data_IF_170957079216
#
_entry.id   IF_170957079216
#
_cell.length_a   1.000
_cell.length_b   1.000
_cell.length_c   1.000
_cell.angle_alpha   90.00
_cell.angle_beta   90.00
_cell.angle_gamma   90.00
#
_symmetry.space_group_name_H-M   'P 1'
#
loop_
_entity.id
_entity.type
_entity.pdbx_description
1 polymer ?
#
# COMPACT_ATOMS: atom_id res chain seq x y z
N UNK A 1 15.66 -36.81 27.90
CA UNK A 1 14.08 -36.39 27.32
C UNK A 1 13.72 -37.64 26.88
N UNK A 2 12.36 -37.78 26.76
CA UNK A 2 12.12 -39.44 26.34
C UNK A 2 11.98 -39.61 25.32
N UNK A 3 11.97 -40.87 24.19
CA UNK A 3 12.47 -40.98 23.23
C UNK A 3 11.07 -40.92 22.74
N UNK A 4 9.55 -41.29 22.97
CA UNK A 4 8.67 -40.95 22.77
C UNK A 4 8.37 -39.15 22.47
N UNK A 5 8.65 -38.14 23.48
CA UNK A 5 8.83 -36.79 23.73
C UNK A 5 9.25 -36.50 22.52
N UNK A 6 10.73 -37.00 22.10
CA UNK A 6 11.23 -36.51 21.33
C UNK A 6 10.78 -36.66 19.62
N UNK A 7 10.33 -37.92 19.60
CA UNK A 7 9.52 -38.21 18.37
C UNK A 7 8.74 -37.35 18.33
N UNK A 8 7.61 -37.23 18.99
CA UNK A 8 6.10 -36.21 19.36
C UNK A 8 6.99 -34.83 18.64
N UNK A 9 8.16 -34.46 19.15
CA UNK A 9 8.32 -33.09 18.54
C UNK A 9 8.84 -32.78 17.01
N UNK A 10 9.35 -34.16 16.29
CA UNK A 10 9.11 -34.29 14.46
C UNK A 10 8.09 -34.17 13.94
N UNK A 11 7.25 -34.61 14.75
CA UNK A 11 5.56 -34.52 14.01
C UNK A 11 4.73 -33.24 14.04
N UNK A 12 4.78 -32.35 12.94
CA UNK A 12 3.47 -31.04 12.82
C UNK A 12 2.47 -31.48 14.05
N UNK A 13 1.49 -30.55 14.52
CA UNK A 13 0.47 -30.49 15.13
C UNK A 13 -0.46 -30.71 14.21
N UNK A 14 -0.49 -30.39 12.84
CA UNK A 14 -1.28 -30.26 11.53
C UNK A 14 -1.24 -31.78 11.38
N UNK A 15 -0.10 -32.59 11.49
CA UNK A 15 0.21 -34.02 11.13
C UNK A 15 -0.59 -34.99 12.01
N UNK A 16 -0.56 -34.63 13.61
CA UNK A 16 -1.09 -34.88 14.74
C UNK A 16 -2.58 -35.06 14.65
N UNK A 17 -3.26 -33.93 14.11
CA UNK A 17 -4.56 -34.09 14.08
C UNK A 17 -5.12 -34.79 12.71
N UNK A 18 -4.58 -35.03 11.74
CA UNK A 18 -4.96 -35.55 10.95
C UNK A 18 -4.56 -37.20 11.33
N UNK A 19 -4.02 -37.51 11.89
CA UNK A 19 -3.30 -39.12 12.64
C UNK A 19 -5.05 -39.05 13.23
N UNK A 20 -5.26 -38.29 14.44
CA UNK A 20 -5.84 -38.57 15.09
C UNK A 20 -7.50 -38.93 14.03
N UNK A 21 -7.78 -37.94 13.84
CA UNK A 21 -9.15 -37.80 13.02
C UNK A 21 -9.07 -39.17 12.19
N UNK A 22 -7.90 -39.87 11.50
CA UNK A 22 -7.89 -40.74 10.60
C UNK A 22 -8.02 -41.92 11.18
N UNK A 23 -7.65 -41.99 12.71
CA UNK A 23 -8.15 -43.06 14.20
C UNK A 23 -9.48 -43.25 14.58
N UNK A 24 -10.61 -42.13 13.75
CA UNK A 24 -11.99 -41.70 14.44
C UNK A 24 -11.65 -41.30 16.70
N UNK A 25 -10.48 -40.47 16.40
CA UNK A 25 -10.38 -40.25 17.67
C UNK A 25 -10.62 -38.63 17.84
N UNK A 26 -11.91 -38.23 18.00
CA UNK A 26 -12.12 -36.56 17.85
C UNK A 26 -12.58 -35.81 19.23
N UNK A 27 -12.00 -36.50 20.18
CA UNK A 27 -11.59 -35.88 21.47
C UNK A 27 -9.84 -35.33 21.22
N UNK A 28 -9.44 -36.43 21.00
CA UNK A 28 -7.57 -36.00 20.67
C UNK A 28 -7.58 -34.72 19.43
N UNK A 29 -8.45 -34.82 18.69
CA UNK A 29 -8.32 -34.08 17.11
C UNK A 29 -8.77 -32.62 18.15
N UNK A 30 -10.08 -32.43 18.48
CA UNK A 30 -9.94 -30.95 19.15
C UNK A 30 -9.51 -30.33 20.17
N UNK A 31 -8.92 -31.41 21.31
CA UNK A 31 -7.84 -30.91 21.86
C UNK A 31 -6.59 -30.21 21.38
N UNK A 32 -6.09 -30.41 20.07
CA UNK A 32 -5.11 -30.30 19.30
C UNK A 32 -5.69 -28.92 18.34
N UNK A 33 -6.88 -28.26 17.93
CA UNK A 33 -7.10 -27.94 17.60
C UNK A 33 -6.59 -26.07 18.04
N UNK A 34 -6.56 -25.71 19.18
CA UNK A 34 -6.09 -24.45 19.53
C UNK A 34 -4.43 -24.61 19.42
N UNK A 35 -3.55 -26.02 19.52
CA UNK A 35 -2.43 -25.97 19.36
C UNK A 35 -2.03 -25.36 17.55
N UNK A 36 -2.61 -26.35 16.60
CA UNK A 36 -2.86 -25.72 15.25
C UNK A 36 -2.91 -24.17 14.69
N UNK A 37 -3.86 -23.70 15.22
CA UNK A 37 -3.77 -22.09 15.34
C UNK A 37 -2.30 -21.88 15.83
N UNK A 38 -1.72 -21.98 16.54
CA UNK A 38 -0.01 -21.53 16.74
C UNK A 38 0.93 -22.01 16.04
N UNK A 39 0.50 -23.04 15.65
CA UNK A 39 2.01 -23.98 15.03
C UNK A 39 2.81 -23.19 14.53
N UNK A 40 1.95 -22.36 13.26
CA UNK A 40 3.14 -20.94 12.24
C UNK A 40 2.77 -19.74 12.66
N UNK A 41 2.20 -19.57 14.24
CA UNK A 41 1.66 -18.09 14.50
C UNK A 41 3.30 -17.79 15.04
N UNK A 42 4.30 -18.24 15.43
CA UNK A 42 5.17 -18.10 15.81
C UNK A 42 6.06 -18.29 15.07
N UNK A 43 6.28 -18.52 13.89
CA UNK A 43 7.48 -19.27 12.60
C UNK A 43 7.04 -17.78 11.87
N UNK A 44 5.79 -17.38 11.45
CA UNK A 44 5.53 -16.09 10.99
C UNK A 44 5.94 -14.97 11.68
N UNK A 45 5.67 -14.60 13.49
CA UNK A 45 5.77 -13.43 14.33
C UNK A 45 7.81 -13.49 14.01
N UNK A 46 8.20 -14.63 14.45
CA UNK A 46 9.94 -14.26 14.03
C UNK A 46 10.65 -13.76 12.89
N UNK A 47 9.93 -14.45 11.92
CA UNK A 47 10.21 -14.16 10.24
C UNK A 47 9.53 -12.37 9.91
N UNK A 48 8.36 -11.97 10.72
CA UNK A 48 7.94 -10.49 10.48
C UNK A 48 9.14 -9.87 11.21
N UNK A 49 9.31 -10.45 12.37
CA UNK A 49 10.26 -9.74 13.08
C UNK A 49 11.71 -9.42 12.57
N UNK A 50 12.37 -10.64 11.97
CA UNK A 50 13.70 -10.45 10.66
C UNK A 50 13.70 -9.63 9.92
N UNK A 51 12.92 -9.64 9.43
CA UNK A 51 12.70 -8.89 8.27
C UNK A 51 12.16 -6.84 8.55
N UNK A 52 11.01 -7.29 9.56
CA UNK A 52 11.05 -5.61 10.24
C UNK A 52 12.09 -4.45 10.75
N UNK A 53 12.82 -5.93 11.97
CA UNK A 53 13.93 -5.38 12.74
C UNK A 53 15.34 -5.41 12.22
N UNK A 54 15.51 -6.35 10.81
CA UNK A 54 16.98 -6.02 10.71
C UNK A 54 17.12 -6.17 9.16
N UNK A 55 16.49 -6.64 8.30
CA UNK A 55 16.56 -6.22 6.96
C UNK A 55 15.87 -5.14 6.65
N UNK A 56 14.65 -4.55 6.52
CA UNK A 56 14.01 -3.36 6.08
C UNK A 56 15.17 -2.21 7.00
N UNK A 57 15.68 -2.01 7.96
CA UNK A 57 16.63 -0.90 8.71
C UNK A 57 18.01 -0.64 7.74
N UNK A 58 18.41 -1.92 7.91
CA UNK A 58 19.63 -2.24 6.34
C UNK A 58 19.63 -1.68 5.15
N UNK A 59 18.36 -2.21 4.03
CA UNK A 59 18.18 -1.70 3.19
C UNK A 59 17.87 -0.25 3.00
N UNK A 60 17.11 0.25 4.42
CA UNK A 60 16.72 1.87 4.53
C UNK A 60 18.23 2.69 4.36
N UNK A 61 18.70 2.06 5.77
CA UNK A 61 20.06 2.92 5.40
C UNK A 61 20.90 2.48 3.88
N UNK A 62 21.29 1.40 3.56
CA UNK A 62 22.16 1.31 1.95
C UNK A 62 21.13 2.46 1.26
N UNK A 63 19.56 2.33 1.17
CA UNK A 63 19.18 3.17 -0.07
C UNK A 63 19.34 4.94 0.23
N UNK A 64 19.47 5.37 1.78
CA UNK A 64 19.95 6.52 2.19
C UNK A 64 20.98 6.67 1.51
N UNK A 65 22.23 6.29 1.59
CA UNK A 65 23.11 6.52 1.66
C UNK A 65 23.61 6.70 0.38
N UNK A 66 23.13 5.43 -0.76
CA UNK A 66 23.36 5.78 -2.00
C UNK A 66 22.26 7.07 -2.62
N UNK A 67 21.53 7.22 -1.92
CA UNK A 67 20.98 8.59 -2.36
C UNK A 67 21.74 10.16 -2.35
N UNK A 68 22.24 10.06 -1.24
CA UNK A 68 22.91 11.20 -0.49
C UNK A 68 24.18 11.32 -1.43
N UNK A 69 24.87 10.28 -1.96
CA UNK A 69 26.21 10.07 -2.87
C UNK A 69 25.72 10.27 -4.08
N UNK A 70 24.48 10.14 -4.77
CA UNK A 70 24.00 10.70 -5.79
C UNK A 70 23.76 12.28 -5.95
N UNK A 71 22.91 12.63 -4.89
CA UNK A 71 22.67 14.23 -4.80
C UNK A 71 23.94 15.02 -4.66
N UNK A 72 25.24 14.33 -4.36
CA UNK A 72 26.52 14.82 -4.08
C UNK A 72 27.21 14.94 -5.03
N UNK A 73 26.98 13.75 -6.10
CA UNK A 73 27.80 14.19 -7.72
C UNK A 73 26.65 14.54 -8.42
N UNK A 74 25.42 15.12 -8.23
CA UNK A 74 24.98 15.87 -8.80
C UNK A 74 25.27 17.37 -8.69
N UNK A 75 25.47 17.85 -7.89
CA UNK A 75 25.87 19.02 -7.21
C UNK A 75 27.41 19.40 -7.70
N UNK A 76 28.33 18.64 -7.91
CA UNK A 76 29.47 18.53 -8.03
C UNK A 76 29.32 18.53 -9.57
N UNK A 77 28.76 18.07 -10.34
CA UNK A 77 28.30 18.02 -11.94
C UNK A 77 27.60 19.57 -12.27
N UNK A 78 26.81 20.74 -11.28
CA UNK A 78 26.31 21.45 -11.60
C UNK A 78 27.32 22.26 -11.35
N UNK A 79 28.00 22.26 -10.07
CA UNK A 79 29.32 23.06 -9.81
C UNK A 79 30.44 23.07 -11.49
N UNK A 80 30.53 22.52 -12.24
CA UNK A 80 31.38 21.99 -13.21
C UNK A 80 30.71 22.86 -14.43
N UNK A 81 29.75 23.30 -14.37
CA UNK A 81 28.84 23.42 -15.28
C UNK A 81 28.21 22.51 -16.37
N UNK A 82 28.55 21.06 -16.07
CA UNK A 82 27.97 19.97 -16.72
C UNK A 82 26.81 20.08 -16.37
N UNK A 83 25.42 20.20 -17.48
CA UNK A 83 24.30 20.27 -17.22
C UNK A 83 24.21 18.87 -17.44
N UNK A 84 24.82 17.98 -18.36
CA UNK A 84 24.12 16.42 -19.49
C UNK A 84 24.41 15.68 -18.10
N UNK A 85 25.52 15.54 -17.60
CA UNK A 85 25.52 14.76 -16.57
C UNK A 85 24.67 14.62 -15.37
N UNK A 86 24.24 16.24 -15.03
CA UNK A 86 23.69 16.97 -13.86
C UNK A 86 22.00 15.85 -13.96
N UNK A 87 21.65 16.35 -15.22
CA UNK A 87 20.24 15.74 -15.83
C UNK A 87 20.66 14.18 -15.49
N UNK A 88 21.16 13.48 -16.11
CA UNK A 88 21.85 11.77 -16.27
C UNK A 88 21.50 11.46 -14.27
N UNK A 89 22.26 12.23 -13.93
CA UNK A 89 22.30 11.87 -12.17
C UNK A 89 20.54 11.96 -11.71
N UNK A 90 20.49 12.94 -11.40
CA UNK A 90 18.98 13.13 -11.58
C UNK A 90 18.07 12.04 -12.07
N UNK A 91 18.07 11.87 -13.24
CA UNK A 91 17.36 10.66 -13.99
C UNK A 91 17.10 9.39 -12.78
N UNK A 92 18.78 9.20 -13.06
CA UNK A 92 19.23 7.61 -12.71
C UNK A 92 18.42 7.47 -10.87
N UNK A 93 18.67 8.66 -9.82
CA UNK A 93 18.19 8.55 -8.81
C UNK A 93 16.83 8.48 -8.84
N UNK A 94 15.96 9.18 -9.70
CA UNK A 94 14.37 9.25 -9.98
C UNK A 94 14.07 7.93 -10.38
N UNK A 95 15.02 7.34 -11.52
CA UNK A 95 14.67 5.76 -11.57
C UNK A 95 14.64 4.68 -10.29
N UNK A 96 15.73 4.67 -9.66
CA UNK A 96 16.10 3.86 -8.47
C UNK A 96 14.74 4.02 -7.35
N UNK A 97 14.68 5.01 -7.19
CA UNK A 97 13.12 5.36 -6.48
C UNK A 97 11.66 4.70 -6.81
N UNK A 98 11.59 5.06 -8.48
CA UNK A 98 10.70 4.37 -9.66
C UNK A 98 10.40 2.66 -9.07
N UNK A 99 11.79 1.78 -8.87
CA UNK A 99 11.96 0.67 -9.34
C UNK A 99 11.22 0.23 -7.99
N UNK A 100 11.40 0.65 -7.19
CA UNK A 100 11.32 0.15 -5.29
C UNK A 100 9.73 0.64 -5.15
N UNK A 101 9.55 1.83 -6.09
CA UNK A 101 8.58 2.13 -5.35
C UNK A 101 6.95 1.26 -6.19
N UNK A 102 7.35 1.12 -7.28
CA UNK A 102 6.41 0.63 -7.84
C UNK A 102 6.41 -1.07 -7.62
N UNK A 103 7.34 -1.90 -7.27
CA UNK A 103 7.17 -3.10 -5.90
C UNK A 103 6.38 -2.84 -5.19
N UNK A 104 6.30 -1.44 -4.13
CA UNK A 104 6.08 -1.40 -2.87
C UNK A 104 3.76 -1.07 -3.55
N UNK A 105 3.66 -0.41 -4.38
CA UNK A 105 2.64 -0.22 -5.01
C UNK A 105 2.13 -1.32 -5.69
N UNK A 106 2.71 -2.50 -6.24
CA UNK A 106 2.36 -3.43 -6.70
C UNK A 106 2.18 -4.90 -5.73
N UNK A 107 2.81 -4.95 -4.52
CA UNK A 107 2.71 -5.80 -3.31
C UNK A 107 1.25 -5.15 -2.86
N UNK A 108 1.02 -3.70 -2.81
CA UNK A 108 -0.20 -3.21 -1.74
C UNK A 108 -1.80 -3.99 -2.72
N UNK A 109 -1.39 -3.52 -4.29
CA UNK A 109 -2.34 -4.33 -4.99
C UNK A 109 -2.47 -5.76 -4.54
N UNK A 110 -1.65 -6.88 -4.62
CA UNK A 110 -1.32 -7.57 -4.80
C UNK A 110 -2.29 -8.39 -3.75
N UNK A 111 -1.93 -7.69 -2.20
CA UNK A 111 -2.72 -7.90 -0.95
C UNK A 111 -4.53 -7.57 -1.03
N UNK A 112 -4.37 -6.31 -1.62
CA UNK A 112 -5.61 -6.14 -1.62
C UNK A 112 -6.56 -6.90 -2.58
N UNK A 113 -5.76 -7.21 -3.84
CA UNK A 113 -6.56 -8.32 -5.06
C UNK A 113 -6.80 -9.62 -4.26
N UNK A 114 -5.91 -10.33 -2.83
CA UNK A 114 -6.22 -11.06 -2.76
C UNK A 114 -7.26 -11.07 -1.33
N UNK A 115 -7.18 -10.28 -0.99
CA UNK A 115 -8.31 -9.79 -0.04
C UNK A 115 -10.04 -9.74 -0.42
N UNK A 116 -9.80 -9.18 -1.15
CA UNK A 116 -10.75 -8.78 -2.57
C UNK A 116 -11.48 -10.38 -2.80
N UNK A 117 -10.68 -11.28 -3.75
CA UNK A 117 -11.04 -12.22 -4.35
C UNK A 117 -11.43 -13.74 -3.33
N UNK A 118 -10.49 -13.48 -1.86
CA UNK A 118 -10.87 -14.33 -0.95
C UNK A 118 -12.05 -13.88 -0.04
N UNK A 119 -12.02 -12.74 -0.11
CA UNK A 119 -13.20 -12.32 1.40
C UNK A 119 -13.47 -11.45 0.76
N UNK A 120 -14.38 -10.86 -0.52
CA UNK A 120 -15.12 -10.30 -0.93
C UNK A 120 -14.85 -8.95 -0.88
N UNK A 121 -15.70 -7.74 -0.97
CA UNK A 121 -15.87 -6.07 -0.63
C UNK A 121 -15.81 -5.45 0.37
N UNK A 122 -16.42 -6.40 1.61
CA UNK A 122 -16.49 -5.82 2.90
C UNK A 122 -15.07 -6.10 3.80
N UNK A 123 -14.58 -7.25 3.23
CA UNK A 123 -12.77 -7.28 3.72
C UNK A 123 -12.17 -6.56 3.19
N UNK A 124 -12.07 -6.13 2.12
CA UNK A 124 -10.95 -5.16 1.27
C UNK A 124 -11.23 -3.79 2.31
N UNK A 125 -12.86 -3.55 2.45
CA UNK A 125 -13.17 -2.40 3.08
C UNK A 125 -12.30 -1.80 4.29
N UNK A 126 -12.86 -3.06 5.21
CA UNK A 126 -11.88 -3.07 6.71
C UNK A 126 -10.81 -3.29 6.72
N UNK A 127 -9.80 -3.73 5.63
CA UNK A 127 -8.54 -4.27 5.67
C UNK A 127 -8.02 -2.45 5.45
N UNK A 128 -8.53 -1.57 4.35
CA UNK A 128 -7.97 -0.22 4.31
C UNK A 128 -8.45 0.87 5.63
N UNK A 129 -9.58 0.40 6.54
CA UNK A 129 -10.22 1.14 7.19
C UNK A 129 -9.03 0.81 8.50
N UNK A 130 -8.81 0.05 8.94
CA UNK A 130 -7.93 -0.98 9.46
C UNK A 130 -6.82 -0.17 9.42
N UNK A 131 -5.72 0.28 8.30
CA UNK A 131 -4.72 0.76 7.77
C UNK A 131 -4.91 2.49 8.35
N UNK A 132 -6.01 3.35 8.17
CA UNK A 132 -6.32 4.04 8.31
C UNK A 132 -5.74 4.04 9.84
N UNK A 133 -6.67 3.24 10.74
CA UNK A 133 -6.61 3.16 12.19
C UNK A 133 -4.96 3.26 12.76
N UNK A 134 -4.19 2.46 11.92
CA UNK A 134 -2.87 2.30 12.30
C UNK A 134 -2.09 3.90 11.79
N UNK A 135 -2.63 4.58 11.15
CA UNK A 135 -2.11 6.27 10.67
C UNK A 135 -3.41 7.26 11.59
N UNK A 136 -4.10 7.16 12.60
CA UNK A 136 -5.02 7.63 13.10
C UNK A 136 -4.53 9.31 13.47
N UNK A 137 -3.15 9.03 14.15
CA UNK A 137 -3.00 10.65 14.51
C UNK A 137 -2.59 11.48 13.64
N UNK A 138 -1.63 10.91 12.36
CA UNK A 138 -1.64 11.78 11.09
C UNK A 138 -3.09 12.41 10.56
N UNK A 139 -3.78 11.43 10.61
CA UNK A 139 -5.22 11.82 9.78
C UNK A 139 -5.88 13.31 11.01
N UNK A 140 -5.41 12.65 11.99
CA UNK A 140 -6.32 14.04 12.78
C UNK A 140 -5.46 15.14 12.34
N UNK A 141 -4.36 15.32 12.37
CA UNK A 141 -3.24 16.46 12.65
C UNK A 141 -3.93 17.00 11.84
N UNK A 142 -3.64 16.26 10.31
CA UNK A 142 -3.77 16.89 8.95
C UNK A 142 -5.49 17.79 8.51
N UNK A 143 -6.11 16.71 9.36
CA UNK A 143 -7.79 17.68 9.63
C UNK A 143 -7.76 18.75 10.04
N UNK A 144 -6.61 19.71 11.10
CA UNK A 144 -6.73 20.89 11.61
C UNK A 144 -6.23 21.88 11.03
N UNK A 145 -5.39 21.70 9.84
CA UNK A 145 -4.19 22.53 9.41
C UNK A 145 -5.31 23.33 8.19
N UNK A 146 -4.60 24.44 7.80
CA UNK A 146 -5.71 25.20 6.75
C UNK A 146 -5.57 24.49 5.25
N UNK A 147 -6.41 24.96 4.43
CA UNK A 147 -6.34 23.85 3.14
C UNK A 147 -5.26 24.34 2.44
N UNK A 148 -4.71 25.41 2.45
CA UNK A 148 -3.64 25.09 1.67
C UNK A 148 -2.22 24.84 2.15
N UNK A 149 -2.45 24.78 3.24
CA UNK A 149 -1.30 23.55 3.73
C UNK A 149 -1.50 22.10 3.38
N UNK A 150 -2.81 22.44 2.99
CA UNK A 150 -3.32 20.80 3.00
C UNK A 150 -3.07 20.24 1.70
N UNK A 151 -3.38 20.95 0.57
CA UNK A 151 -2.86 20.96 -0.47
C UNK A 151 -1.69 20.91 -0.77
N UNK A 152 -0.51 21.66 -0.23
CA UNK A 152 0.69 21.47 -0.02
C UNK A 152 1.04 20.04 0.37
N UNK A 153 0.53 19.50 1.90
CA UNK A 153 0.64 18.32 1.64
C UNK A 153 0.27 17.12 0.75
N UNK A 154 -0.89 17.15 0.35
CA UNK A 154 -1.51 16.37 -0.60
C UNK A 154 -0.63 15.80 -1.75
N UNK A 155 -0.01 17.40 -2.38
CA UNK A 155 0.44 17.88 -3.54
C UNK A 155 2.47 17.23 -3.55
N UNK A 156 2.90 17.23 -2.14
CA UNK A 156 3.90 16.48 -1.44
C UNK A 156 3.96 15.12 -1.22
N UNK A 157 2.75 13.80 -0.77
CA UNK A 157 2.36 13.32 -0.71
C UNK A 157 2.43 12.48 -2.46
N UNK A 158 1.88 13.10 -3.15
CA UNK A 158 1.86 12.33 -4.68
C UNK A 158 2.83 13.14 -5.73
N UNK A 159 3.90 13.49 -4.74
CA UNK A 159 5.43 13.58 -5.84
C UNK A 159 5.99 12.97 -5.34
N UNK A 160 5.90 11.71 -4.11
CA UNK A 160 6.60 11.07 -3.41
C UNK A 160 6.41 9.61 -4.62
N UNK A 161 5.03 9.64 -5.25
CA UNK A 161 4.40 8.91 -6.28
C UNK A 161 5.24 8.99 -7.81
N UNK A 162 6.03 9.99 -7.76
CA UNK A 162 6.52 10.15 -9.08
C UNK A 162 5.97 10.70 -10.65
N UNK A 163 4.16 10.96 -10.02
CA UNK A 163 3.32 11.24 -11.13
C UNK A 163 3.56 12.72 -11.63
N UNK A 164 3.02 13.14 -12.33
CA UNK A 164 3.14 14.31 -12.86
C UNK A 164 1.59 14.93 -12.47
N UNK A 165 1.98 16.13 -11.81
CA UNK A 165 1.30 17.05 -10.83
C UNK A 165 0.67 18.33 -11.14
N UNK A 166 -0.88 18.52 -11.39
CA UNK A 166 -1.11 19.76 -11.75
C UNK A 166 -2.05 20.51 -10.75
N UNK A 167 -2.14 22.09 -10.79
CA UNK A 167 -3.27 22.26 -9.54
C UNK A 167 -3.98 23.08 -9.98
N UNK A 168 -5.23 23.14 -9.96
CA UNK A 168 -6.24 24.44 -10.67
C UNK A 168 -6.87 24.72 -9.54
N UNK A 169 -7.46 26.19 -9.41
CA UNK A 169 -8.31 26.49 -8.20
C UNK A 169 -9.83 26.51 -9.03
N UNK A 170 -10.58 25.34 -8.16
CA UNK A 170 -11.87 25.75 -8.84
C UNK A 170 -12.29 26.42 -7.57
N UNK A 171 -14.12 26.75 -8.02
CA UNK A 171 -14.67 27.59 -7.27
C UNK A 171 -15.05 27.33 -5.94
N UNK A 172 -15.50 26.30 -5.44
CA UNK A 172 -15.37 25.88 -4.07
C UNK A 172 -14.29 25.18 -3.33
N UNK A 173 -13.29 24.13 -4.42
CA UNK A 173 -12.09 23.57 -4.23
C UNK A 173 -11.02 24.16 -4.76
N UNK A 174 -9.56 23.51 -4.34
CA UNK A 174 -8.71 23.12 -4.82
C UNK A 174 -8.25 21.68 -5.41
N UNK A 175 -8.07 21.90 -7.23
CA UNK A 175 -8.39 20.05 -7.77
C UNK A 175 -6.41 19.83 -7.54
N UNK A 176 -5.85 18.84 -7.59
CA UNK A 176 -4.91 18.39 -7.82
C UNK A 176 -5.00 17.31 -9.09
N UNK A 177 -4.24 17.62 -9.91
CA UNK A 177 -4.81 16.50 -10.78
C UNK A 177 -3.67 16.07 -11.12
N UNK A 178 -3.73 14.71 -11.26
CA UNK A 178 -2.40 13.87 -11.32
C UNK A 178 -2.69 13.08 -13.15
N UNK A 179 -2.11 13.14 -13.96
CA UNK A 179 -2.43 12.36 -15.23
C UNK A 179 -1.04 11.93 -15.99
N UNK A 180 -0.88 10.41 -15.50
CA UNK A 180 -1.43 9.59 -14.55
C UNK A 180 -1.17 10.23 -13.34
N UNK A 181 -1.91 9.78 -11.96
CA UNK A 181 -1.42 9.60 -10.62
C UNK A 181 -0.62 7.94 -10.82
N UNK A 182 0.57 8.78 -10.15
CA UNK A 182 1.93 8.26 -10.38
C UNK A 182 1.96 6.47 -9.51
N UNK A 183 0.70 6.20 -8.76
CA UNK A 183 0.67 4.84 -8.38
C UNK A 183 -0.28 4.06 -9.14
N UNK A 184 -1.73 4.39 -8.72
CA UNK A 184 -2.83 3.41 -8.97
C UNK A 184 -2.78 3.63 -10.74
N UNK A 185 -2.85 4.73 -11.24
CA UNK A 185 -2.88 5.26 -12.81
C UNK A 185 -1.40 4.98 -13.29
N UNK A 186 -0.69 5.13 -12.84
CA UNK A 186 0.86 4.29 -13.56
C UNK A 186 0.56 3.12 -14.15
N UNK A 187 0.34 2.39 -12.75
CA UNK A 187 -0.25 0.71 -12.88
C UNK A 187 -1.13 0.34 -13.43
N UNK A 188 -1.94 1.18 -14.26
CA UNK A 188 -2.98 0.46 -15.02
C UNK A 188 -2.11 1.14 -16.73
N UNK A 189 -1.35 1.89 -16.40
CA UNK A 189 -0.23 2.40 -18.13
C UNK A 189 0.57 0.82 -17.79
N UNK A 190 1.09 0.64 -16.98
CA UNK A 190 2.45 -0.03 -16.96
C UNK A 190 1.61 -1.98 -17.50
N UNK A 191 0.68 -1.96 -16.73
CA UNK A 191 -0.46 -3.43 -17.00
C UNK A 191 -1.21 -3.14 -18.42
N UNK A 192 -1.69 -1.85 -19.09
CA UNK A 192 -1.87 -1.77 -20.66
C UNK A 192 -0.64 -2.11 -21.69
N UNK A 193 0.18 -1.89 -21.30
CA UNK A 193 1.71 -2.09 -21.99
C UNK A 193 1.92 -3.69 -22.05
N UNK A 194 1.83 -4.43 -20.87
CA UNK A 194 2.10 -5.90 -20.63
C UNK A 194 3.43 -5.67 -19.82
N UNK A 195 4.00 -4.61 -18.60
CA UNK A 195 5.22 -4.41 -18.02
C UNK A 195 4.55 -4.65 -16.47
N UNK A 196 3.84 -4.98 -16.54
CA UNK A 196 3.28 -5.78 -14.94
C UNK A 196 3.47 -6.83 -15.11
N UNK A 197 5.10 -7.06 -14.54
CA UNK A 197 5.68 -8.35 -13.81
C UNK A 197 4.39 -9.53 -12.84
N UNK A 198 3.09 -8.97 -12.86
CA UNK A 198 2.41 -10.03 -12.27
C UNK A 198 0.62 -9.84 -12.84
N UNK A 199 0.68 -10.73 -13.54
CA UNK A 199 -0.53 -10.36 -14.52
C UNK A 199 -1.82 -10.87 -13.68
N UNK A 200 -2.93 -10.14 -13.43
CA UNK A 200 -4.20 -11.05 -12.88
C UNK A 200 -4.64 -9.93 -11.74
N UNK A 201 -3.81 -9.31 -10.72
CA UNK A 201 -4.33 -8.44 -9.87
C UNK A 201 -5.04 -7.42 -10.39
N UNK A 202 -5.11 -6.51 -11.12
CA UNK A 202 -6.10 -5.39 -11.70
C UNK A 202 -6.98 -5.53 -11.83
N UNK A 203 -7.75 -6.64 -11.06
CA UNK A 203 -9.29 -6.99 -11.00
C UNK A 203 -9.45 -5.73 -10.77
N UNK A 204 -10.49 -5.07 -11.72
CA UNK A 204 -11.40 -3.31 -10.76
C UNK A 204 -12.38 -4.30 -10.27
N UNK A 205 -13.01 -3.67 -9.14
CA UNK A 205 -13.74 -4.21 -7.89
C UNK A 205 -15.27 -4.09 -8.75
N UNK A 206 -15.83 -5.45 -9.21
CA UNK A 206 -17.24 -5.08 -10.35
C UNK A 206 -18.32 -4.25 -9.36
N UNK A 207 -18.36 -4.42 -7.81
CA UNK A 207 -19.32 -3.87 -6.94
C UNK A 207 -18.80 -2.34 -6.33
N UNK A 208 -19.66 -1.39 -6.13
CA UNK A 208 -19.15 -0.44 -5.65
C UNK A 208 -18.67 -0.79 -3.68
N UNK A 209 -17.26 -0.17 -3.64
CA UNK A 209 -17.12 -0.15 -2.67
C UNK A 209 -18.23 0.07 -1.39
N UNK A 210 -18.25 -0.11 -0.04
CA UNK A 210 -19.14 0.93 0.56
C UNK A 210 -18.79 2.25 1.21
N UNK A 211 -18.53 2.90 0.72
CA UNK A 211 -17.88 4.19 0.75
C UNK A 211 -19.76 4.99 0.93
N UNK A 212 -19.72 5.70 2.64
CA UNK A 212 -20.16 6.61 2.75
C UNK A 212 -20.66 7.67 1.57
N UNK A 213 -20.13 8.04 0.97
CA UNK A 213 -20.35 9.23 -0.06
C UNK A 213 -19.72 8.61 -1.50
N UNK A 214 -20.49 8.59 -2.85
CA UNK A 214 -19.86 8.63 -3.86
C UNK A 214 -19.82 7.22 -4.35
N UNK A 215 -19.95 5.65 -3.91
CA UNK A 215 -19.73 4.38 -3.79
C UNK A 215 -19.61 4.26 -5.35
N UNK A 216 -18.84 3.90 -5.31
CA UNK A 216 -17.88 3.34 -7.24
C UNK A 216 -17.73 2.29 -7.33
N UNK A 217 -18.49 1.89 -8.74
CA UNK A 217 -18.21 0.05 -9.43
C UNK A 217 -17.27 0.57 -10.29
N UNK A 218 -16.57 -0.66 -10.51
CA UNK A 218 -15.53 -0.99 -11.65
C UNK A 218 -14.35 0.04 -11.17
N UNK A 219 -14.09 0.47 -9.80
CA UNK A 219 -13.01 1.17 -9.54
C UNK A 219 -11.70 -0.01 -9.38
N UNK A 220 -10.19 0.30 -9.59
CA UNK A 220 -9.21 -0.71 -9.44
C UNK A 220 -8.78 -1.03 -8.22
N UNK A 221 -8.53 -2.25 -7.94
CA UNK A 221 -8.71 -3.00 -6.57
C UNK A 221 -8.19 -1.96 -5.51
N UNK A 222 -6.66 -1.80 -5.82
CA UNK A 222 -5.34 -0.75 -5.44
C UNK A 222 -5.93 0.83 -5.09
N UNK A 223 -6.97 1.28 -6.04
CA UNK A 223 -6.92 2.39 -6.11
C UNK A 223 -8.15 2.70 -5.19
N UNK A 224 -8.38 2.10 -4.60
CA UNK A 224 -9.99 1.96 -3.57
C UNK A 224 -9.20 2.14 -2.16
N UNK A 225 -7.93 2.12 -1.76
CA UNK A 225 -7.69 2.82 -0.71
C UNK A 225 -7.47 4.30 -0.27
N UNK A 226 -7.62 5.35 -1.65
CA UNK A 226 -7.57 6.26 -1.79
C UNK A 226 -8.89 6.71 -0.84
N UNK A 227 -10.53 6.53 -1.79
CA UNK A 227 -11.15 7.01 -0.70
C UNK A 227 -11.89 6.28 0.68
N UNK A 228 -11.62 4.90 0.37
CA UNK A 228 -11.74 4.88 1.89
C UNK A 228 -10.88 5.03 3.16
N UNK A 229 -9.29 5.80 3.17
CA UNK A 229 -8.48 6.07 3.45
C UNK A 229 -9.50 8.07 4.12
N UNK A 230 -8.77 8.29 2.60
CA UNK A 230 -8.74 9.99 2.79
C UNK A 230 -10.80 10.27 2.79
N UNK A 231 -11.54 9.78 2.69
CA UNK A 231 -12.83 10.09 2.53
C UNK A 231 -13.53 9.39 3.55
N UNK A 232 -13.73 8.29 3.39
CA UNK A 232 -14.80 7.28 4.27
C UNK A 232 -14.03 7.32 5.87
N UNK A 233 -13.04 7.06 6.13
CA UNK A 233 -12.33 6.86 7.69
C UNK A 233 -11.71 8.53 7.98
N UNK A 234 -11.44 9.19 6.94
CA UNK A 234 -11.20 10.81 8.02
C UNK A 234 -12.92 11.22 8.24
N UNK A 235 -13.55 11.02 7.76
CA UNK A 235 -15.37 11.47 7.96
C UNK A 235 -15.63 10.55 9.19
N UNK A 236 -15.59 9.40 9.81
CA UNK A 236 -15.38 8.16 10.75
C UNK A 236 -14.71 9.44 11.68
N UNK A 237 -13.64 9.72 11.33
CA UNK A 237 -12.96 10.33 12.39
C UNK A 237 -12.97 11.94 12.63
N UNK A 238 -12.63 12.55 11.89
CA UNK A 238 -12.50 13.80 12.17
C UNK A 238 -14.02 14.87 10.98
N UNK A 239 -15.73 13.77 11.29
CA UNK A 239 -16.77 14.52 10.52
C UNK A 239 -16.60 15.14 9.08
N UNK A 240 -15.87 15.25 8.90
CA UNK A 240 -15.64 15.51 7.37
C UNK A 240 -14.41 14.50 6.50
N UNK A 241 -14.67 14.78 5.26
CA UNK A 241 -13.18 13.79 4.81
C UNK A 241 -12.06 15.00 4.16
N UNK A 242 -10.67 14.80 4.44
CA UNK A 242 -9.43 15.55 4.21
C UNK A 242 -9.69 15.93 2.70
N UNK A 243 -10.08 15.03 1.73
CA UNK A 243 -10.25 15.04 0.65
C UNK A 243 -11.04 14.15 -0.18
N UNK A 244 -11.90 14.67 -1.46
CA UNK A 244 -12.21 13.89 -1.91
C UNK A 244 -11.39 13.41 -3.03
N UNK A 245 -11.25 11.98 -3.93
CA UNK A 245 -10.72 11.60 -4.59
C UNK A 245 -11.35 10.70 -5.95
N UNK A 246 -11.40 11.31 -6.82
CA UNK A 246 -11.61 10.73 -8.11
C UNK A 246 -10.63 10.03 -8.93
N UNK A 247 -10.62 8.64 -8.88
CA UNK A 247 -9.58 7.64 -9.68
C UNK A 247 -10.12 7.43 -10.49
N UNK A 248 -9.03 6.78 -11.13
CA UNK A 248 -8.62 6.44 -12.62
C UNK A 248 -9.31 5.08 -12.54
N UNK A 249 -10.36 4.91 -13.40
CA UNK A 249 -11.04 3.67 -13.66
C UNK A 249 -10.83 2.64 -14.86
N UNK A 250 -8.97 3.42 -15.70
CA UNK A 250 -8.55 2.42 -16.70
C UNK A 250 -7.70 3.17 -17.05
N UNK A 251 -6.14 2.56 -17.99
CA UNK A 251 -5.52 3.01 -18.15
C UNK A 251 -5.77 4.59 -18.66
N UNK A 252 -5.21 5.82 -18.52
CA UNK A 252 -5.26 6.99 -19.11
C UNK A 252 -6.31 7.87 -18.91
N UNK A 253 -6.83 7.62 -17.90
CA UNK A 253 -7.85 8.16 -17.14
C UNK A 253 -7.02 8.95 -16.08
N UNK A 254 -8.14 10.55 -15.52
CA UNK A 254 -6.96 11.08 -15.04
C UNK A 254 -7.76 10.77 -13.48
N UNK A 255 -6.95 11.21 -12.43
CA UNK A 255 -6.74 10.75 -11.30
C UNK A 255 -7.30 12.29 -10.77
N UNK A 256 -8.29 12.61 -9.97
CA UNK A 256 -8.40 13.84 -9.34
C UNK A 256 -8.91 13.95 -7.65
N UNK A 257 -7.64 14.97 -7.07
CA UNK A 257 -8.30 15.24 -5.56
C UNK A 257 -8.89 16.41 -5.44
N UNK A 258 -9.58 16.52 -4.63
CA UNK A 258 -10.42 17.63 -4.64
C UNK A 258 -10.11 18.01 -3.13
N UNK A 259 -9.47 19.19 -2.57
CA UNK A 259 -10.14 20.02 -1.44
C UNK A 259 -10.51 20.84 -1.17
N UNK A 260 -11.79 20.85 -0.51
CA UNK A 260 -12.89 21.88 -0.26
C UNK A 260 -12.40 22.77 1.03
N UNK A 261 -13.01 23.68 0.71
CA UNK A 261 -12.87 25.11 2.23
C UNK A 261 -13.29 23.83 3.34
N UNK A 262 -12.33 24.19 4.55
CA UNK A 262 -12.43 23.95 6.01
C UNK A 262 -13.73 24.48 6.73
#
# INVERSE_FOLDING_TARGET
MDEKKTQDLCVTVAERVKDALSKGNDEEALRLIPALAREYTNRNKNQVRVITSFVLPLVQERFIEDQKRLAARVSEAVQRGDRAEAIALINTKTRRHMTIHDLCVDFIADCAGYAYDSFGREALFEMWRRWGEGTREWFREKSQISRDDLVEAATMINREHIGPIRIEQGKNSMRIILEPCGSGGRRLERERKGESGRAGVSAAVPEAIPLEVGAREQMPVYCTHCPVLFETYCRELNGRPLWQVNPPQKAGDTCVIEIFDI
#
